data_IF_145370824748
#
_entry.id   IF_145370824748
#
_cell.length_a   1.000
_cell.length_b   1.000
_cell.length_c   1.000
_cell.angle_alpha   90.00
_cell.angle_beta   90.00
_cell.angle_gamma   90.00
#
_symmetry.space_group_name_H-M   'P 1'
#
loop_
_entity.id
_entity.type
_entity.pdbx_description
1 polymer ?
#
# COMPACT_ATOMS: atom_id res chain seq x y z
N UNK A 1 4.85 -38.95 9.42
CA UNK A 1 4.28 -38.63 7.69
C UNK A 1 4.32 -37.05 8.02
N UNK A 2 5.79 -36.05 8.02
CA UNK A 2 5.91 -34.80 8.54
C UNK A 2 5.11 -34.03 6.64
N UNK A 3 4.21 -34.04 6.51
CA UNK A 3 3.86 -33.08 5.27
C UNK A 3 4.80 -31.54 5.68
N UNK A 4 5.74 -31.77 4.88
CA UNK A 4 6.56 -30.15 4.26
C UNK A 4 5.65 -28.72 4.32
N UNK A 5 4.84 -28.51 4.64
CA UNK A 5 4.16 -26.76 4.64
C UNK A 5 5.83 -26.12 3.74
N UNK A 6 5.12 -26.40 2.67
CA UNK A 6 5.95 -25.13 1.52
C UNK A 6 5.61 -23.99 2.56
N UNK A 7 7.10 -22.60 2.77
CA UNK A 7 6.93 -21.52 3.08
C UNK A 7 6.91 -20.70 2.05
N UNK A 8 6.51 -19.54 2.21
CA UNK A 8 6.41 -18.10 0.89
C UNK A 8 6.00 -16.81 1.64
N UNK A 9 6.94 -16.16 1.12
CA UNK A 9 6.78 -14.63 1.26
C UNK A 9 5.78 -14.43 0.88
N UNK A 10 5.57 -13.07 1.69
CA UNK A 10 4.38 -12.43 1.39
C UNK A 10 4.54 -11.29 -0.05
N UNK A 11 5.55 -11.03 -0.62
CA UNK A 11 5.61 -10.76 -1.99
C UNK A 11 5.59 -11.75 -3.00
N UNK A 12 5.98 -12.73 -2.92
CA UNK A 12 5.84 -13.91 -3.77
C UNK A 12 4.44 -14.51 -4.19
N UNK A 13 4.07 -14.74 -2.53
CA UNK A 13 2.59 -14.79 -2.70
C UNK A 13 1.57 -14.02 -3.69
N UNK A 14 1.44 -12.85 -3.69
CA UNK A 14 0.95 -11.93 -4.35
C UNK A 14 1.18 -11.92 -5.61
N UNK A 15 2.81 -12.05 -6.30
CA UNK A 15 2.82 -12.30 -7.14
C UNK A 15 2.29 -13.80 -7.86
N UNK A 16 2.27 -14.46 -7.24
CA UNK A 16 1.48 -15.86 -7.56
C UNK A 16 -0.27 -15.78 -7.83
N UNK A 17 -0.67 -14.38 -7.69
CA UNK A 17 -2.04 -14.40 -7.31
C UNK A 17 -2.81 -14.17 -5.81
N UNK A 18 -2.21 -14.58 -5.17
CA UNK A 18 -2.62 -14.86 -3.71
C UNK A 18 -3.03 -13.21 -3.26
N UNK A 19 -4.63 -13.12 -2.61
CA UNK A 19 -4.90 -11.73 -1.72
C UNK A 19 -4.08 -11.87 -0.47
N UNK A 20 -4.10 -11.52 -0.05
CA UNK A 20 -3.22 -10.88 1.66
C UNK A 20 -4.23 -10.14 2.45
N UNK A 21 -4.14 -10.46 3.62
CA UNK A 21 -6.22 -9.83 4.15
C UNK A 21 -5.67 -9.88 5.86
N UNK A 22 -5.38 -8.77 6.35
CA UNK A 22 -5.67 -8.53 7.87
C UNK A 22 -6.73 -9.60 8.54
N UNK A 23 -5.58 -10.25 9.43
CA UNK A 23 -5.54 -11.85 10.44
C UNK A 23 -5.41 -13.00 9.76
N UNK A 24 -4.32 -12.75 8.26
CA UNK A 24 -4.21 -13.79 8.33
C UNK A 24 -2.67 -14.09 9.35
N UNK A 25 -2.48 -15.29 9.43
CA UNK A 25 -1.48 -16.09 10.40
C UNK A 25 0.03 -15.71 9.45
N UNK A 26 0.99 -15.38 9.62
CA UNK A 26 2.30 -15.10 9.21
C UNK A 26 3.73 -15.97 10.45
N UNK A 27 4.66 -16.11 9.84
CA UNK A 27 6.01 -16.74 10.17
C UNK A 27 6.93 -15.25 10.42
N UNK A 28 7.55 -14.58 11.37
CA UNK A 28 8.08 -13.53 11.17
C UNK A 28 10.07 -14.18 11.01
N UNK A 29 10.45 -12.81 10.29
CA UNK A 29 12.37 -13.89 10.99
C UNK A 29 12.76 -14.58 12.20
N UNK A 30 12.58 -13.76 12.53
CA UNK A 30 13.32 -13.06 13.98
C UNK A 30 12.40 -14.27 15.22
N UNK A 31 11.23 -14.67 14.96
CA UNK A 31 10.72 -15.21 16.35
C UNK A 31 9.81 -16.06 15.93
N UNK A 32 9.45 -17.00 16.79
CA UNK A 32 8.57 -18.31 16.71
C UNK A 32 7.67 -17.92 17.58
N UNK A 33 7.20 -16.55 17.56
CA UNK A 33 5.79 -16.54 17.91
C UNK A 33 4.51 -16.48 17.12
N UNK A 34 3.39 -16.50 17.52
CA UNK A 34 1.92 -16.58 16.32
C UNK A 34 2.02 -14.67 16.48
N UNK A 35 1.79 -14.74 14.87
CA UNK A 35 2.01 -13.20 14.63
C UNK A 35 1.13 -13.37 13.37
N UNK A 36 0.33 -12.13 13.25
CA UNK A 36 -0.84 -11.88 12.35
C UNK A 36 -0.55 -10.58 11.23
N UNK A 37 -0.89 -10.36 10.04
CA UNK A 37 -1.14 -9.29 9.26
C UNK A 37 -1.74 -8.33 10.46
N UNK A 38 -1.74 -7.17 10.50
CA UNK A 38 -2.00 -6.26 11.32
C UNK A 38 -3.19 -5.68 9.79
N UNK A 39 -1.77 -5.27 8.90
CA UNK A 39 -2.52 -4.09 7.90
C UNK A 39 -1.10 -4.32 6.74
N UNK A 40 -1.40 -3.47 5.79
CA UNK A 40 -0.09 -2.93 4.96
C UNK A 40 -0.86 -1.50 4.82
N UNK A 41 0.95 -0.83 4.16
CA UNK A 41 1.14 0.28 4.02
C UNK A 41 1.66 0.47 2.54
N UNK A 42 0.89 0.39 1.23
CA UNK A 42 1.10 1.34 -0.69
C UNK A 42 2.95 1.98 -0.07
N UNK A 43 3.38 0.80 -0.82
CA UNK A 43 4.45 1.95 -1.05
C UNK A 43 5.20 2.05 -2.36
N UNK A 44 6.68 2.23 -2.79
CA UNK A 44 6.94 2.47 -4.17
C UNK A 44 8.42 1.72 -4.20
N UNK A 45 8.83 0.77 -4.87
CA UNK A 45 9.71 -0.04 -5.39
C UNK A 45 10.14 -0.65 -4.21
N UNK A 46 10.96 -1.06 -4.15
CA UNK A 46 11.53 -1.83 -2.80
C UNK A 46 11.11 -1.12 -1.41
N UNK A 47 9.97 -1.36 -0.65
CA UNK A 47 9.93 -0.69 0.59
C UNK A 47 11.39 0.40 1.47
N UNK A 48 12.15 0.01 0.91
CA UNK A 48 13.50 0.80 1.57
C UNK A 48 14.30 1.93 0.06
N UNK A 49 14.69 1.48 -0.64
CA UNK A 49 15.54 1.51 -1.82
C UNK A 49 15.58 2.96 -1.55
N UNK A 50 14.33 3.79 -2.20
CA UNK A 50 14.72 5.45 -2.31
C UNK A 50 14.19 6.07 -0.92
N UNK A 51 14.41 7.41 -0.96
CA UNK A 51 14.52 8.53 -0.03
C UNK A 51 12.77 8.48 0.03
N UNK A 52 12.26 7.34 0.72
CA UNK A 52 10.87 7.75 0.85
C UNK A 52 10.49 8.07 2.46
N UNK A 53 9.39 8.66 2.64
CA UNK A 53 8.51 8.45 3.53
C UNK A 53 7.65 7.44 3.87
N UNK A 54 8.67 6.81 5.18
CA UNK A 54 8.42 5.50 5.29
C UNK A 54 8.54 5.05 6.56
N UNK A 55 7.57 4.74 7.27
CA UNK A 55 8.03 3.63 8.45
C UNK A 55 9.23 2.91 8.54
N UNK A 56 9.71 2.86 9.50
CA UNK A 56 10.99 2.48 9.91
C UNK A 56 10.69 1.00 10.19
N UNK A 57 11.48 -0.21 9.98
CA UNK A 57 10.92 -1.51 9.92
C UNK A 57 11.43 -1.80 11.80
N UNK A 58 10.21 -2.58 12.38
CA UNK A 58 10.74 -2.50 13.95
C UNK A 58 9.26 -2.42 14.24
N UNK A 59 9.54 -1.62 15.51
CA UNK A 59 8.16 -1.18 16.46
C UNK A 59 7.45 -0.23 15.75
N UNK A 60 6.48 -0.56 15.61
CA UNK A 60 5.32 0.35 15.12
C UNK A 60 4.22 1.05 16.17
N UNK A 61 3.80 2.66 16.41
CA UNK A 61 2.83 3.10 16.40
C UNK A 61 2.19 3.41 15.62
N UNK A 62 0.39 2.46 16.21
CA UNK A 62 -0.42 2.43 15.09
C UNK A 62 -1.69 3.19 16.09
N UNK A 63 -2.14 4.42 15.39
CA UNK A 63 -3.26 5.09 15.67
C UNK A 63 -4.46 4.84 14.84
N UNK A 64 -5.68 4.33 15.04
CA UNK A 64 -6.51 3.72 14.66
C UNK A 64 -6.39 2.75 13.02
N UNK A 65 -6.18 3.93 11.79
CA UNK A 65 -6.48 3.25 10.49
C UNK A 65 -4.75 4.02 10.04
N UNK A 66 -3.94 4.41 10.70
CA UNK A 66 -2.49 4.81 10.62
C UNK A 66 -1.44 4.07 11.12
N UNK A 67 -0.56 4.10 10.42
CA UNK A 67 0.99 3.91 11.56
C UNK A 67 1.47 5.57 11.33
N UNK A 68 2.08 6.06 12.36
CA UNK A 68 3.03 6.88 12.60
C UNK A 68 4.10 6.90 12.47
N UNK A 69 4.56 7.34 11.74
CA UNK A 69 6.46 7.85 11.91
C UNK A 69 6.93 9.21 11.84
N UNK A 70 7.86 9.58 13.03
CA UNK A 70 7.72 10.66 13.07
C UNK A 70 6.67 11.65 12.97
N UNK A 71 6.29 12.53 12.41
CA UNK A 71 5.45 13.28 12.04
C UNK A 71 4.75 13.31 10.73
N UNK A 72 4.58 11.80 10.30
CA UNK A 72 4.30 11.33 9.22
C UNK A 72 3.02 10.26 9.29
N UNK A 73 2.07 10.40 8.59
CA UNK A 73 0.65 9.25 8.72
C UNK A 73 0.57 8.26 7.64
N UNK A 74 0.62 7.13 7.87
CA UNK A 74 0.68 5.99 6.64
C UNK A 74 -0.79 5.75 6.43
N UNK A 75 -2.06 5.90 5.68
CA UNK A 75 -3.04 4.55 6.05
C UNK A 75 -2.43 3.34 6.00
N UNK A 76 -3.32 2.56 6.94
CA UNK A 76 -3.36 1.05 6.74
C UNK A 76 -4.43 0.62 6.08
N UNK A 77 -4.23 0.01 5.45
CA UNK A 77 -5.16 -0.86 4.23
C UNK A 77 -4.94 -2.46 4.75
N UNK A 78 -6.22 -3.13 4.55
CA UNK A 78 -7.03 -4.17 5.08
C UNK A 78 -6.23 -5.33 4.10
N UNK A 79 -6.15 -5.27 3.03
CA UNK A 79 -5.71 -6.45 2.13
C UNK A 79 -4.89 -5.64 1.22
N UNK A 80 -4.24 -6.62 0.32
CA UNK A 80 -3.12 -6.80 -0.77
C UNK A 80 -3.79 -7.42 -1.73
N UNK A 81 -3.44 -7.00 -3.01
CA UNK A 81 -3.68 -8.61 -3.93
C UNK A 81 -3.05 -7.94 -5.67
N UNK A 82 -2.83 -8.01 -6.66
CA UNK A 82 -2.48 -7.60 -7.75
C UNK A 82 -4.02 -6.39 -8.66
N UNK A 83 -3.42 -5.66 -9.21
CA UNK A 83 -3.97 -5.13 -9.46
C UNK A 83 -5.02 -5.82 -10.99
N UNK A 84 -6.10 -5.96 -11.36
CA UNK A 84 -6.56 -6.80 -12.00
C UNK A 84 -7.59 -6.20 -13.28
N UNK A 85 -7.86 -4.94 -12.94
CA UNK A 85 -8.84 -4.03 -13.49
C UNK A 85 -8.29 -3.13 -14.52
N UNK A 86 -8.81 -2.89 -15.62
CA UNK A 86 -8.44 -2.53 -16.51
C UNK A 86 -7.65 -0.99 -16.34
N UNK A 87 -8.70 -0.30 -15.56
CA UNK A 87 -8.72 1.01 -14.50
C UNK A 87 -9.41 1.10 -12.83
N UNK A 88 -9.05 2.14 -13.01
CA UNK A 88 -9.66 2.28 -11.37
C UNK A 88 -9.79 3.75 -11.04
N UNK A 89 -10.76 4.39 -10.53
CA UNK A 89 -11.20 5.44 -10.36
C UNK A 89 -10.24 5.95 -9.15
N UNK A 90 -9.34 7.67 -9.89
CA UNK A 90 -8.43 7.96 -9.40
C UNK A 90 -8.93 8.79 -7.84
N UNK A 91 -10.35 8.97 -7.76
CA UNK A 91 -10.85 10.06 -6.58
C UNK A 91 -10.55 9.00 -5.43
N UNK A 92 -10.86 7.84 -5.45
CA UNK A 92 -10.99 6.47 -4.53
C UNK A 92 -9.39 6.20 -3.70
N UNK A 93 -8.38 6.62 -5.35
CA UNK A 93 -7.06 5.96 -4.76
C UNK A 93 -5.86 6.69 -3.66
N UNK A 94 -5.18 6.38 -3.03
CA UNK A 94 -4.29 6.48 -2.56
C UNK A 94 -2.90 5.48 -3.22
N UNK A 95 -2.13 6.61 -3.81
CA UNK A 95 -0.75 6.40 -4.80
C UNK A 95 0.19 7.02 -4.45
N UNK A 96 0.88 6.57 -3.66
CA UNK A 96 2.37 7.34 -2.72
C UNK A 96 3.00 7.62 -4.24
N UNK A 97 2.70 7.36 -5.12
CA UNK A 97 3.97 8.09 -6.32
C UNK A 97 3.85 8.87 -6.74
N UNK A 98 2.67 9.58 -6.83
CA UNK A 98 2.25 11.13 -7.09
C UNK A 98 2.51 12.03 -5.84
N UNK A 99 3.02 11.25 -4.71
CA UNK A 99 2.89 12.51 -2.42
C UNK A 99 4.43 12.44 -2.86
N UNK A 100 5.18 11.77 -3.49
CA UNK A 100 6.76 11.65 -3.26
C UNK A 100 7.41 13.05 -3.48
N UNK A 101 8.19 13.35 -2.51
CA UNK A 101 9.17 14.50 -2.93
C UNK A 101 9.83 15.11 -3.99
N UNK A 102 10.47 13.74 -4.72
CA UNK A 102 10.58 13.88 -5.74
C UNK A 102 10.09 14.91 -7.43
N UNK A 103 8.32 14.64 -6.88
CA UNK A 103 7.83 15.41 -8.24
C UNK A 103 6.90 16.56 -7.80
N UNK A 104 7.98 17.04 -6.05
CA UNK A 104 7.27 18.05 -5.30
C UNK A 104 8.24 19.24 -6.13
N UNK A 105 9.72 19.91 -6.69
CA UNK A 105 9.96 20.58 -7.04
C UNK A 105 9.77 21.01 -8.49
N UNK A 106 9.38 22.41 -8.63
CA UNK A 106 9.64 23.14 -9.49
C UNK A 106 8.71 23.57 -10.92
N UNK A 107 9.22 21.75 -11.58
CA UNK A 107 8.79 22.00 -13.02
C UNK A 107 7.32 20.71 -12.80
N UNK A 108 7.92 19.98 -11.68
CA UNK A 108 6.29 18.79 -11.83
C UNK A 108 5.32 19.29 -10.17
N UNK A 109 5.36 20.28 -9.61
CA UNK A 109 4.47 20.65 -8.88
C UNK A 109 3.22 20.74 -9.44
N UNK A 110 3.11 20.64 -10.84
CA UNK A 110 1.43 20.68 -11.01
C UNK A 110 1.15 19.21 -10.88
N UNK A 111 2.15 18.31 -10.91
CA UNK A 111 1.49 16.46 -10.65
C UNK A 111 1.31 16.36 -9.25
N UNK A 112 1.60 17.05 -8.27
CA UNK A 112 1.03 17.12 -7.02
C UNK A 112 -0.74 17.39 -6.60
N UNK A 113 -0.51 18.53 -7.67
CA UNK A 113 -1.64 19.49 -7.59
C UNK A 113 -2.94 19.09 -8.32
N UNK A 114 -2.65 18.22 -9.70
CA UNK A 114 -3.55 17.33 -10.86
C UNK A 114 -3.75 16.16 -10.01
N UNK A 115 -3.32 15.63 -8.60
CA UNK A 115 -3.91 14.28 -7.79
C UNK A 115 -4.63 14.77 -7.12
N UNK A 116 -4.09 15.70 -6.30
CA UNK A 116 -5.18 16.48 -5.17
C UNK A 116 -6.64 17.35 -5.78
N UNK A 117 -6.64 17.53 -7.19
CA UNK A 117 -7.86 18.11 -7.67
C UNK A 117 -8.64 16.88 -8.17
N UNK A 118 -8.15 15.49 -8.48
CA UNK A 118 -8.44 14.22 -9.00
C UNK A 118 -9.54 13.70 -7.81
N UNK A 119 -8.43 13.66 -6.32
CA UNK A 119 -8.93 13.27 -5.57
C UNK A 119 -10.22 14.13 -4.60
N UNK A 120 -10.01 15.09 -5.24
CA UNK A 120 -12.01 15.92 -4.53
C UNK A 120 -12.65 15.80 -5.12
N UNK A 121 -12.87 15.07 -6.26
CA UNK A 121 -13.88 14.64 -6.98
C UNK A 121 -14.95 15.99 -7.59
N UNK A 122 -13.89 17.18 -7.46
CA UNK A 122 -14.60 18.53 -8.57
C UNK A 122 -14.09 17.85 -10.08
N UNK A 123 -15.17 18.59 -10.84
CA UNK A 123 -15.09 18.54 -12.26
C UNK A 123 -13.24 18.82 -12.10
N UNK A 124 -12.61 18.01 -13.13
CA UNK A 124 -11.45 18.16 -13.35
C UNK A 124 -11.13 19.19 -14.84
N UNK A 125 -10.62 20.81 -14.33
CA UNK A 125 -10.23 20.83 -15.67
C UNK A 125 -9.42 20.38 -16.46
N UNK A 126 -9.19 20.35 -18.21
CA UNK A 126 -8.93 19.91 -19.35
C UNK A 126 -7.37 19.83 -18.72
N UNK A 127 -6.28 20.37 -17.46
CA UNK A 127 -4.73 20.48 -17.49
C UNK A 127 -4.40 19.00 -16.67
N UNK A 128 -5.36 18.25 -16.41
CA UNK A 128 -4.83 16.80 -16.24
C UNK A 128 -4.47 15.88 -17.76
N UNK A 129 -3.25 17.02 -18.17
CA UNK A 129 -2.90 16.68 -19.63
C UNK A 129 -2.42 14.79 -19.48
N UNK A 130 -2.74 13.71 -20.13
CA UNK A 130 -2.17 12.81 -20.16
C UNK A 130 -0.70 12.71 -18.86
N UNK A 131 -0.78 11.91 -17.39
CA UNK A 131 -0.07 11.34 -16.46
C UNK A 131 0.38 10.16 -17.27
N UNK A 132 1.48 9.81 -17.13
CA UNK A 132 1.46 8.39 -18.28
C UNK A 132 0.33 6.97 -17.45
N UNK A 133 -0.04 7.26 -16.57
CA UNK A 133 -1.38 6.09 -16.58
C UNK A 133 -2.40 6.85 -15.60
N UNK A 134 -2.81 7.77 -15.69
CA UNK A 134 -4.07 8.60 -15.73
C UNK A 134 -4.48 9.05 -17.19
N UNK A 135 -5.70 8.99 -17.38
CA UNK A 135 -6.71 9.20 -18.15
C UNK A 135 -7.76 9.72 -17.66
N UNK A 136 -8.29 11.37 -18.12
CA UNK A 136 -9.44 11.67 -18.06
C UNK A 136 -10.25 11.04 -19.22
N UNK A 137 -11.60 10.27 -18.58
CA UNK A 137 -12.74 10.18 -19.63
C UNK A 137 -14.13 10.80 -19.48
N UNK A 138 -15.00 10.72 -20.19
CA UNK A 138 -16.41 11.34 -20.14
C UNK A 138 -16.40 12.42 -21.13
N UNK A 139 -17.54 12.86 -21.36
CA UNK A 139 -18.15 14.36 -21.93
C UNK A 139 -17.73 15.92 -20.68
N UNK A 140 -17.64 16.60 -21.54
CA UNK A 140 -17.45 17.94 -21.04
C UNK A 140 -18.80 18.20 -20.02
N UNK A 141 -18.63 18.19 -18.69
CA UNK A 141 -19.38 17.78 -17.36
C UNK A 141 -19.21 17.24 -16.23
N UNK A 142 -18.90 15.58 -17.01
CA UNK A 142 -19.03 14.26 -16.64
C UNK A 142 -17.71 13.73 -16.01
N UNK A 143 -16.71 14.48 -16.61
CA UNK A 143 -15.16 14.34 -16.31
C UNK A 143 -14.76 13.56 -15.41
N UNK A 144 -14.12 11.99 -15.76
CA UNK A 144 -13.63 11.20 -14.55
C UNK A 144 -12.38 11.07 -14.69
N UNK A 145 -11.44 10.84 -13.68
CA UNK A 145 -10.06 10.61 -14.07
C UNK A 145 -9.93 9.35 -13.74
N UNK A 146 -9.25 8.17 -14.36
CA UNK A 146 -9.17 7.30 -13.66
C UNK A 146 -7.36 6.51 -13.90
N UNK A 147 -6.83 5.78 -13.26
CA UNK A 147 -5.55 5.32 -13.52
C UNK A 147 -5.42 3.56 -13.33
N UNK A 148 -4.98 3.84 -14.83
CA UNK A 148 -4.58 2.71 -15.48
C UNK A 148 -3.14 2.32 -14.83
N UNK A 149 -3.31 0.24 -14.30
CA UNK A 149 -2.11 -0.32 -13.82
C UNK A 149 -0.98 -0.42 -14.81
N UNK A 150 0.30 -0.57 -14.33
CA UNK A 150 1.19 -1.19 -14.44
C UNK A 150 1.28 -2.83 -14.56
N UNK A 151 1.93 -3.56 -15.19
CA UNK A 151 2.03 -4.61 -15.04
C UNK A 151 2.12 -5.53 -13.55
N UNK A 152 2.64 -4.39 -12.29
CA UNK A 152 3.28 -5.31 -11.19
C UNK A 152 2.15 -3.85 -10.33
N UNK A 153 1.45 -3.26 -10.35
CA UNK A 153 0.69 -2.29 -9.61
C UNK A 153 -0.21 -3.11 -8.88
N UNK A 154 0.08 -3.43 -7.89
CA UNK A 154 -1.07 -4.25 -6.58
C UNK A 154 -1.88 -2.96 -6.25
N UNK A 155 -3.32 -3.83 -5.90
CA UNK A 155 -4.15 -3.18 -5.06
C UNK A 155 -4.34 -3.19 -4.31
N UNK A 156 -4.92 -2.26 -3.71
CA UNK A 156 -4.83 -2.40 -1.81
C UNK A 156 -6.32 -2.16 -1.74
N UNK A 157 -6.98 -2.62 -0.60
CA UNK A 157 -8.50 -2.25 0.14
C UNK A 157 -8.07 -1.77 1.46
N UNK A 158 -9.01 -1.02 1.60
CA UNK A 158 -9.44 -0.76 3.01
C UNK A 158 -10.87 -0.74 3.52
N UNK A 159 -10.84 -0.93 5.14
CA UNK A 159 -12.41 -1.06 5.38
C UNK A 159 -13.41 -0.07 5.24
N UNK A 160 -12.80 1.55 4.99
CA UNK A 160 -13.48 2.60 4.79
C UNK A 160 -13.20 2.36 2.59
N UNK A 161 -13.88 3.45 1.82
CA UNK A 161 -13.82 3.73 0.64
C UNK A 161 -12.47 3.79 0.16
N UNK A 162 -11.50 4.56 0.99
CA UNK A 162 -10.05 4.64 0.11
C UNK A 162 -9.66 3.14 -0.27
N UNK A 163 -8.81 3.26 -1.45
CA UNK A 163 -8.33 2.42 -1.78
C UNK A 163 -6.53 2.33 -1.89
N UNK A 164 -5.77 2.05 -2.00
CA UNK A 164 -4.58 2.12 -2.47
C UNK A 164 -3.81 1.57 -3.71
N UNK A 165 -3.12 1.99 -4.50
CA UNK A 165 -2.41 1.61 -5.99
C UNK A 165 -1.20 1.92 -5.64
N UNK A 166 -0.04 0.90 -5.95
CA UNK A 166 1.15 0.74 -5.68
C UNK A 166 2.24 -0.50 -6.47
N UNK A 167 3.22 -0.25 -6.31
CA UNK A 167 4.10 -1.50 -6.69
C UNK A 167 4.37 -2.32 -5.91
N UNK A 168 4.52 -1.83 -4.49
CA UNK A 168 4.68 -2.62 -3.30
C UNK A 168 4.19 -2.47 -2.28
N UNK A 169 4.73 -3.17 -1.10
CA UNK A 169 3.51 -2.50 0.45
C UNK A 169 5.36 -3.13 1.27
N UNK A 170 4.73 -2.60 2.63
CA UNK A 170 4.94 -2.94 3.99
C UNK A 170 4.09 -3.56 4.73
N UNK A 171 4.39 -4.65 5.36
CA UNK A 171 3.50 -5.66 6.24
C UNK A 171 3.61 -5.14 7.61
N UNK A 172 2.45 -4.96 8.46
CA UNK A 172 2.10 -4.31 9.72
C UNK A 172 1.88 -5.82 10.19
N UNK A 173 2.61 -6.41 10.80
CA UNK A 173 2.10 -7.58 11.86
C UNK A 173 1.61 -7.13 13.07
N UNK A 174 0.92 -7.92 13.98
CA UNK A 174 0.66 -8.24 15.68
C UNK A 174 0.80 -8.96 16.18
N UNK A 175 1.56 -9.04 17.09
CA UNK A 175 1.43 -10.15 17.97
C UNK A 175 1.88 -9.73 19.45
N UNK A 176 1.30 -10.71 20.38
CA UNK A 176 1.63 -10.87 21.96
C UNK A 176 2.59 -10.77 22.56
N UNK A 177 3.47 -10.01 22.79
CA UNK A 177 4.89 -10.05 23.64
C UNK A 177 4.65 -10.79 24.88
N UNK A 178 5.10 -12.41 24.92
CA UNK A 178 5.25 -13.42 26.06
C UNK A 178 5.96 -12.73 27.42
N UNK A 179 6.42 -11.62 27.60
CA UNK A 179 7.46 -11.38 28.71
C UNK A 179 6.44 -10.17 28.89
N UNK A 180 5.82 -9.72 28.02
CA UNK A 180 5.23 -8.44 29.20
C UNK A 180 3.88 -8.40 28.92
N UNK A 181 3.12 -9.54 27.94
CA UNK A 181 1.40 -9.79 27.65
C UNK A 181 0.89 -8.46 27.06
N UNK A 182 1.59 -7.65 26.21
CA UNK A 182 1.51 -6.12 25.30
C UNK A 182 1.41 -6.44 23.88
N UNK A 183 0.22 -5.79 23.35
CA UNK A 183 0.44 -5.67 22.11
C UNK A 183 1.40 -4.92 21.38
N UNK A 184 2.48 -5.94 20.68
CA UNK A 184 2.97 -5.43 19.55
C UNK A 184 3.03 -5.40 18.40
N UNK A 185 2.85 -4.13 17.55
CA UNK A 185 2.97 -3.64 16.53
C UNK A 185 4.32 -3.77 15.39
N UNK A 186 4.50 -4.49 14.33
CA UNK A 186 5.95 -3.97 14.14
C UNK A 186 6.04 -4.68 12.95
N UNK A 187 6.61 -3.43 11.81
CA UNK A 187 6.54 -2.91 10.28
C UNK A 187 7.51 -4.01 9.92
N UNK A 188 7.60 -4.85 8.53
CA UNK A 188 8.47 -5.62 7.57
C UNK A 188 8.26 -5.51 6.59
N UNK A 189 9.59 -5.90 5.98
CA UNK A 189 9.75 -6.27 4.32
C UNK A 189 8.64 -6.90 4.31
N UNK A 190 8.30 -7.35 2.88
CA UNK A 190 7.23 -8.44 2.87
C UNK A 190 7.75 -9.55 2.67
N UNK A 191 9.48 -9.51 1.65
CA UNK A 191 10.25 -10.27 1.55
C UNK A 191 10.44 -11.25 2.79
N UNK A 192 10.64 -10.75 4.11
CA UNK A 192 11.21 -11.05 5.10
C UNK A 192 9.86 -11.82 5.92
N UNK A 193 8.77 -11.79 5.98
CA UNK A 193 7.19 -12.28 6.59
C UNK A 193 6.58 -13.68 5.17
N UNK A 194 6.69 -14.48 6.11
CA UNK A 194 6.46 -15.71 5.24
C UNK A 194 4.84 -16.30 5.86
N UNK A 195 4.20 -17.03 5.02
CA UNK A 195 2.88 -17.75 5.34
C UNK A 195 3.35 -19.01 4.92
N UNK A 196 2.38 -19.70 5.39
CA UNK A 196 2.02 -21.28 4.72
C UNK A 196 1.71 -21.34 3.58
N UNK A 197 2.40 -21.79 2.45
CA UNK A 197 1.74 -21.53 1.00
C UNK A 197 0.77 -23.40 0.80
#
# INVERSE_FOLDING_TARGET
MMIETSTMNLFEAVANGKELTKGMEVKLPLFDYKAYIYGFVATQGRALDVDIDMPALGQAKVLSNRVVYESRAFPILTSVQKACEEKYNLYQLHVPHFLSSYYQDSKYGSWRNAYWQAFTGESVESKVTSYGNVKIEGAFGERQAFYYPRENDLYFQSSSKLRGMASSFAVITRRVSKVSDQVIYEVYNPEEVKIEA
#
